data_IF_382038589164
#
_entry.id   IF_382038589164
#
_cell.length_a   1.000
_cell.length_b   1.000
_cell.length_c   1.000
_cell.angle_alpha   90.00
_cell.angle_beta   90.00
_cell.angle_gamma   90.00
#
_symmetry.space_group_name_H-M   'P 1'
#
loop_
_entity.id
_entity.type
_entity.pdbx_description
1 polymer ?
#
# COMPACT_ATOMS: atom_id res chain seq x y z
N UNK A 1 -8.46 37.09 56.52
CA UNK A 1 -8.75 35.76 55.89
C UNK A 1 -8.87 36.28 54.48
N UNK A 2 -8.51 37.32 54.06
CA UNK A 2 -8.96 37.65 52.65
C UNK A 2 -7.41 37.43 52.03
N UNK A 3 -5.99 37.94 52.92
CA UNK A 3 -4.99 37.87 52.01
C UNK A 3 -4.34 36.64 51.60
N UNK A 4 -4.51 35.79 51.91
CA UNK A 4 -4.25 34.58 51.59
C UNK A 4 -4.91 33.57 50.58
N UNK A 5 -5.72 33.96 50.41
CA UNK A 5 -6.70 33.91 49.01
C UNK A 5 -6.29 34.37 47.56
N UNK A 6 -5.41 35.40 47.75
CA UNK A 6 -5.28 35.75 46.60
C UNK A 6 -3.84 35.08 45.40
N UNK A 7 -2.58 35.46 46.35
CA UNK A 7 -1.62 34.76 45.73
C UNK A 7 -2.19 33.36 46.18
N UNK A 8 -2.76 32.41 46.68
CA UNK A 8 -3.39 30.72 46.01
C UNK A 8 -4.28 31.01 44.63
N UNK A 9 -4.85 31.87 44.49
CA UNK A 9 -6.11 31.95 43.35
C UNK A 9 -4.77 32.63 41.73
N UNK A 10 -3.96 32.97 41.99
CA UNK A 10 -3.09 33.53 41.05
C UNK A 10 -1.92 32.24 40.38
N UNK A 11 -1.86 31.07 41.50
CA UNK A 11 -0.77 29.96 41.36
C UNK A 11 -1.86 29.00 40.65
N UNK A 12 -2.95 28.93 41.33
CA UNK A 12 -4.27 28.13 40.40
C UNK A 12 -4.54 28.55 39.04
N UNK A 13 -4.69 30.22 38.67
CA UNK A 13 -4.38 30.60 37.52
C UNK A 13 -3.36 30.11 36.46
N UNK A 14 -2.16 30.33 37.34
CA UNK A 14 -0.83 29.94 36.26
C UNK A 14 -0.52 28.33 35.89
N UNK A 15 -0.97 27.30 36.94
CA UNK A 15 -1.20 26.06 37.05
C UNK A 15 -2.12 25.82 35.59
N UNK A 16 -3.41 26.39 35.38
CA UNK A 16 -4.68 26.20 34.65
C UNK A 16 -4.09 26.62 33.12
N UNK A 17 -3.44 27.68 33.69
CA UNK A 17 -2.54 28.28 31.98
C UNK A 17 -1.50 27.84 31.35
N UNK A 18 -0.43 27.00 32.71
CA UNK A 18 0.37 25.77 32.23
C UNK A 18 -0.34 24.65 31.65
N UNK A 19 -1.22 24.39 32.33
CA UNK A 19 -1.41 22.62 31.62
C UNK A 19 -2.72 23.16 30.17
N UNK A 20 -3.36 24.21 30.00
CA UNK A 20 -3.47 24.81 28.67
C UNK A 20 -2.86 24.84 28.09
N UNK A 21 -1.21 25.46 28.07
CA UNK A 21 -0.24 25.72 27.23
C UNK A 21 0.09 24.06 26.47
N UNK A 22 0.50 23.25 27.25
CA UNK A 22 0.83 22.00 27.45
C UNK A 22 0.07 21.07 26.44
N UNK A 23 -1.59 21.52 26.12
CA UNK A 23 -2.00 20.79 25.95
C UNK A 23 -2.36 21.10 24.02
N UNK A 24 -1.58 22.39 23.53
CA UNK A 24 -1.46 22.50 22.64
C UNK A 24 -0.22 22.73 22.15
N UNK A 25 0.33 21.98 22.36
CA UNK A 25 1.77 20.85 21.85
C UNK A 25 1.29 19.50 21.46
N UNK A 26 0.64 19.39 21.47
CA UNK A 26 0.04 18.08 20.19
C UNK A 26 -0.42 18.17 19.09
N UNK A 27 -0.18 19.04 17.94
CA UNK A 27 -0.24 19.26 16.87
C UNK A 27 1.23 19.06 16.33
N UNK A 28 1.83 19.22 15.98
CA UNK A 28 3.59 18.93 15.74
C UNK A 28 4.34 17.70 15.96
N UNK A 29 4.10 16.90 14.73
CA UNK A 29 5.09 15.63 14.79
C UNK A 29 6.45 16.01 15.01
N UNK A 30 7.23 15.74 15.96
CA UNK A 30 8.87 15.46 15.46
C UNK A 30 9.27 15.01 14.07
N UNK A 31 10.55 16.06 13.50
CA UNK A 31 10.89 15.86 12.31
C UNK A 31 12.03 14.47 12.75
N UNK A 32 12.08 13.76 11.36
CA UNK A 32 13.14 12.49 11.29
C UNK A 32 14.16 13.47 10.75
N UNK A 33 14.83 13.17 11.37
CA UNK A 33 16.42 13.61 10.65
C UNK A 33 16.81 12.63 9.40
N UNK A 34 16.02 11.03 9.70
CA UNK A 34 16.80 10.37 8.85
C UNK A 34 15.57 10.57 7.33
N UNK A 35 16.37 10.63 6.50
CA UNK A 35 15.44 10.46 4.83
C UNK A 35 16.20 9.44 4.63
N UNK A 36 15.60 8.38 3.95
CA UNK A 36 16.58 7.42 3.14
C UNK A 36 16.06 7.11 1.66
N UNK A 37 14.87 8.22 1.45
CA UNK A 37 14.49 8.27 0.02
C UNK A 37 14.77 8.83 -0.84
N UNK A 38 15.20 8.66 -2.24
CA UNK A 38 15.85 9.33 -3.66
C UNK A 38 14.45 9.44 -4.11
N UNK A 39 14.71 10.63 -4.68
CA UNK A 39 13.54 10.52 -6.23
C UNK A 39 14.57 10.05 -7.32
N UNK A 40 13.54 8.70 -7.94
CA UNK A 40 14.06 8.66 -8.90
C UNK A 40 13.51 9.11 -10.49
N UNK A 41 14.41 9.57 -11.55
CA UNK A 41 13.75 10.26 -12.77
C UNK A 41 13.28 9.02 -13.34
N UNK A 42 12.11 8.75 -13.63
CA UNK A 42 11.68 8.63 -14.97
C UNK A 42 11.43 9.04 -16.12
N UNK A 43 10.99 8.20 -17.19
CA UNK A 43 10.70 8.70 -18.62
C UNK A 43 9.56 8.47 -18.92
N UNK A 44 8.48 8.76 -17.62
CA UNK A 44 7.30 9.03 -18.29
C UNK A 44 6.31 9.91 -17.04
N UNK A 45 5.18 10.38 -16.99
CA UNK A 45 4.71 11.45 -16.30
C UNK A 45 3.10 10.74 -16.03
N UNK A 46 3.39 9.40 -16.27
CA UNK A 46 1.97 8.95 -16.09
C UNK A 46 2.03 8.22 -14.66
N UNK A 47 0.77 8.36 -14.13
CA UNK A 47 0.51 7.55 -12.99
C UNK A 47 1.08 5.91 -12.71
N UNK A 48 1.57 5.89 -11.83
CA UNK A 48 2.15 4.22 -11.42
C UNK A 48 1.32 3.50 -10.61
N UNK A 49 1.61 2.18 -10.64
CA UNK A 49 0.18 1.57 -10.19
C UNK A 49 0.85 0.44 -9.40
N UNK A 50 2.12 -0.45 -9.84
CA UNK A 50 2.94 -1.57 -8.90
C UNK A 50 4.25 -1.52 -9.73
N UNK A 51 4.66 -2.65 -8.70
CA UNK A 51 6.71 -2.46 -9.20
C UNK A 51 6.99 -3.97 -8.50
N UNK A 52 7.44 -4.94 -8.96
CA UNK A 52 7.88 -6.06 -8.88
C UNK A 52 9.33 -6.41 -9.50
N UNK A 53 10.57 -7.47 -8.65
CA UNK A 53 11.70 -7.61 -9.01
C UNK A 53 11.79 -9.35 -9.32
N UNK A 54 12.74 -10.02 -10.36
CA UNK A 54 12.84 -11.32 -10.09
C UNK A 54 13.59 -11.36 -8.92
N UNK A 55 13.99 -12.69 -8.69
CA UNK A 55 14.64 -13.02 -7.54
C UNK A 55 15.94 -12.42 -7.15
N UNK A 56 16.82 -11.59 -8.40
CA UNK A 56 18.18 -11.42 -8.12
C UNK A 56 17.91 -10.26 -7.63
N UNK A 57 16.71 -9.48 -7.30
CA UNK A 57 16.46 -7.88 -7.00
C UNK A 57 16.99 -7.16 -7.87
N UNK A 58 17.48 -6.98 -9.00
CA UNK A 58 18.35 -6.13 -9.79
C UNK A 58 17.36 -5.88 -11.08
N UNK A 59 16.77 -7.03 -11.26
CA UNK A 59 16.03 -6.85 -12.69
C UNK A 59 14.47 -6.71 -12.32
N UNK A 60 13.66 -5.73 -12.88
CA UNK A 60 12.24 -5.61 -12.45
C UNK A 60 11.70 -4.55 -13.32
N UNK A 61 10.16 -4.56 -13.04
CA UNK A 61 9.34 -4.17 -13.87
C UNK A 61 8.30 -3.47 -12.97
N UNK A 62 8.21 -2.29 -13.51
CA UNK A 62 7.06 -1.40 -13.06
C UNK A 62 6.03 -0.73 -14.00
N UNK A 63 4.80 -0.77 -13.66
CA UNK A 63 3.98 -0.90 -14.63
C UNK A 63 2.70 0.28 -13.76
N UNK A 64 1.82 0.93 -15.05
CA UNK A 64 1.58 2.13 -14.89
C UNK A 64 -0.01 2.63 -15.17
N UNK A 65 -0.27 3.41 -15.63
CA UNK A 65 -1.72 3.58 -16.47
C UNK A 65 -0.86 4.31 -18.54
N UNK A 66 -1.90 4.33 -19.05
CA UNK A 66 -1.35 4.40 -20.38
C UNK A 66 -0.34 3.52 -21.18
N UNK A 67 -0.63 2.47 -20.96
CA UNK A 67 0.53 1.55 -20.96
C UNK A 67 2.26 1.61 -20.40
N UNK A 68 1.76 1.90 -19.49
CA UNK A 68 3.39 2.18 -18.65
C UNK A 68 4.03 0.71 -18.67
N UNK A 69 4.94 1.01 -19.26
CA UNK A 69 5.71 -0.44 -19.30
C UNK A 69 7.39 -0.23 -18.71
N UNK A 70 8.02 0.06 -17.76
CA UNK A 70 9.12 0.33 -17.83
C UNK A 70 10.36 -0.69 -17.31
N UNK A 71 10.94 -0.99 -17.23
CA UNK A 71 12.22 -1.92 -16.93
C UNK A 71 13.24 -1.33 -16.49
N UNK A 72 14.11 -2.21 -15.12
CA UNK A 72 15.42 -1.78 -14.74
C UNK A 72 15.95 -3.11 -14.97
N UNK A 73 17.94 -2.83 -14.60
CA UNK A 73 18.22 -3.75 -14.10
C UNK A 73 19.97 -3.64 -13.09
N UNK A 74 19.25 -2.50 -12.56
CA UNK A 74 20.22 -2.25 -11.31
C UNK A 74 19.60 -2.03 -10.67
N UNK A 75 18.40 -2.81 -9.94
CA UNK A 75 17.50 -2.61 -8.65
C UNK A 75 16.94 -1.05 -8.52
N UNK A 76 16.10 -1.08 -9.72
CA UNK A 76 15.65 0.51 -9.70
C UNK A 76 16.47 1.56 -9.69
N UNK A 77 17.34 2.09 -9.61
CA UNK A 77 18.19 3.26 -10.26
C UNK A 77 18.20 3.62 -11.36
N UNK A 78 17.58 3.18 -12.12
CA UNK A 78 17.47 3.24 -14.00
C UNK A 78 16.28 2.16 -14.43
N UNK A 79 15.51 3.14 -15.26
CA UNK A 79 14.35 2.68 -15.73
C UNK A 79 14.16 3.09 -17.14
N UNK A 80 14.02 1.89 -17.61
CA UNK A 80 13.77 2.30 -19.50
C UNK A 80 12.48 1.89 -19.99
N UNK A 81 11.65 2.65 -20.90
CA UNK A 81 10.47 2.09 -21.32
C UNK A 81 10.71 0.57 -22.31
N UNK A 82 9.46 0.27 -22.08
CA UNK A 82 9.13 -0.90 -23.21
C UNK A 82 7.82 -0.61 -23.42
N UNK A 83 7.54 -1.26 -24.92
CA UNK A 83 6.81 -1.39 -25.42
C UNK A 83 6.14 -2.82 -25.71
N UNK A 84 4.40 -2.99 -25.56
CA UNK A 84 4.48 -4.33 -25.95
C UNK A 84 3.10 -3.76 -27.48
N UNK A 85 3.59 -5.00 -28.01
CA UNK A 85 2.46 -5.36 -29.38
C UNK A 85 1.23 -5.91 -29.51
N UNK A 86 0.49 -5.67 -28.48
CA UNK A 86 -1.13 -6.21 -27.55
C UNK A 86 -2.03 -6.50 -29.00
N UNK A 87 -1.77 -5.91 -30.27
CA UNK A 87 -2.78 -5.79 -31.86
C UNK A 87 -3.69 -5.72 -31.24
N UNK A 88 -4.56 -4.84 -30.65
CA UNK A 88 -5.77 -4.37 -30.43
C UNK A 88 -5.99 -2.85 -30.57
N UNK A 89 -6.57 -2.49 -30.44
CA UNK A 89 -7.09 -0.68 -30.19
C UNK A 89 -7.65 0.06 -29.11
N UNK A 90 -7.24 -0.93 -27.74
CA UNK A 90 -7.26 -0.38 -26.76
C UNK A 90 -6.16 0.42 -26.02
N UNK A 91 -5.99 0.97 -25.10
CA UNK A 91 -4.91 1.78 -24.19
C UNK A 91 -5.25 1.17 -22.92
N UNK A 92 -4.51 0.10 -22.59
CA UNK A 92 -4.24 -0.42 -21.29
C UNK A 92 -3.72 0.37 -20.26
N UNK A 93 -4.36 0.06 -19.07
CA UNK A 93 -3.74 0.34 -17.93
C UNK A 93 -3.42 -0.78 -16.93
N UNK A 94 -2.16 -0.38 -16.64
CA UNK A 94 -1.38 -2.30 -15.82
C UNK A 94 -1.79 -1.81 -14.28
N UNK A 95 -2.40 -3.03 -13.48
CA UNK A 95 -2.75 -2.50 -12.28
C UNK A 95 -1.79 -3.08 -11.38
N UNK A 96 -1.54 -4.38 -11.49
CA UNK A 96 -0.40 -5.08 -10.69
C UNK A 96 0.57 -5.95 -11.73
N UNK A 97 2.15 -5.87 -10.72
CA UNK A 97 3.02 -6.73 -11.74
C UNK A 97 3.91 -7.43 -10.76
N UNK A 98 3.84 -8.90 -10.56
CA UNK A 98 4.79 -10.17 -9.90
C UNK A 98 5.44 -11.02 -10.62
N UNK A 99 6.47 -11.06 -10.13
CA UNK A 99 7.59 -12.33 -10.24
C UNK A 99 7.56 -13.37 -8.79
N UNK A 100 8.00 -14.58 -9.68
CA UNK A 100 8.74 -15.63 -8.71
C UNK A 100 9.63 -16.36 -10.01
N UNK A 101 11.02 -16.19 -9.73
CA UNK A 101 12.02 -16.30 -10.44
C UNK A 101 12.33 -15.13 -11.87
N UNK A 102 12.38 -16.15 -13.12
CA UNK A 102 11.59 -15.83 -14.54
C UNK A 102 10.53 -15.82 -14.78
N UNK A 103 9.56 -16.40 -14.11
CA UNK A 103 8.02 -16.49 -13.98
C UNK A 103 7.60 -14.89 -13.40
N UNK A 104 6.76 -14.04 -14.29
CA UNK A 104 6.27 -13.28 -14.05
C UNK A 104 4.77 -12.90 -14.87
N UNK A 105 3.63 -11.90 -14.25
CA UNK A 105 2.53 -12.10 -14.63
C UNK A 105 1.78 -9.83 -14.55
N UNK A 106 1.26 -9.99 -15.09
CA UNK A 106 0.54 -8.37 -15.54
C UNK A 106 -0.92 -8.33 -15.48
N UNK A 107 -1.62 -7.81 -14.46
CA UNK A 107 -2.70 -7.52 -14.82
C UNK A 107 -3.10 -6.30 -15.04
N UNK A 108 -4.25 -5.66 -16.06
CA UNK A 108 -4.83 -3.89 -16.02
C UNK A 108 -6.07 -4.35 -16.86
N UNK A 109 -6.67 -3.11 -17.48
CA UNK A 109 -7.65 -2.16 -17.63
C UNK A 109 -7.29 -1.91 -19.06
N UNK A 110 -8.56 -1.99 -19.93
CA UNK A 110 -9.81 -3.28 -20.02
C UNK A 110 -9.31 -4.89 -19.71
N UNK A 111 -10.39 -5.39 -19.44
CA UNK A 111 -9.34 -6.83 -18.96
C UNK A 111 -8.55 -7.45 -19.52
N UNK A 112 -6.82 -7.27 -19.23
CA UNK A 112 -6.13 -7.75 -20.08
C UNK A 112 -5.41 -9.14 -18.79
N UNK A 113 -4.88 -10.13 -19.11
CA UNK A 113 -3.56 -10.78 -18.57
C UNK A 113 -2.54 -11.17 -19.17
N UNK A 114 -1.34 -10.70 -18.78
CA UNK A 114 -0.15 -11.34 -19.42
C UNK A 114 0.82 -12.08 -18.78
N UNK A 115 1.71 -13.14 -19.03
CA UNK A 115 2.28 -13.71 -18.60
C UNK A 115 3.81 -14.13 -19.21
N UNK A 116 4.95 -13.62 -18.57
CA UNK A 116 6.03 -14.00 -19.05
C UNK A 116 6.69 -15.49 -18.51
N UNK A 117 7.50 -16.08 -19.10
CA UNK A 117 8.57 -17.00 -18.74
C UNK A 117 10.32 -16.73 -18.52
N UNK A 118 10.53 -15.94 -19.26
CA UNK A 118 11.96 -15.56 -19.69
C UNK A 118 12.23 -13.96 -18.76
N UNK A 119 11.82 -13.78 -17.66
CA UNK A 119 11.86 -12.53 -17.12
C UNK A 119 11.35 -11.35 -17.31
N UNK A 120 10.53 -11.19 -18.49
CA UNK A 120 9.67 -10.30 -19.24
C UNK A 120 10.33 -9.81 -20.32
N UNK A 121 11.33 -10.68 -20.95
CA UNK A 121 11.99 -10.55 -22.20
C UNK A 121 10.71 -10.47 -23.20
N UNK A 122 10.01 -11.11 -23.14
CA UNK A 122 8.49 -11.85 -23.62
C UNK A 122 7.47 -12.26 -22.84
N UNK A 123 6.62 -11.07 -23.63
CA UNK A 123 4.71 -11.05 -22.76
C UNK A 123 4.00 -11.94 -24.16
N UNK A 124 3.48 -12.66 -23.54
CA UNK A 124 2.38 -13.31 -24.13
C UNK A 124 0.79 -13.03 -23.37
N UNK A 125 -0.44 -12.65 -24.15
CA UNK A 125 -1.18 -12.71 -23.80
C UNK A 125 -2.30 -14.02 -23.13
N UNK A 126 -2.87 -13.96 -21.82
CA UNK A 126 -2.98 -15.17 -21.22
C UNK A 126 -4.84 -14.61 -21.46
N UNK A 127 -5.55 -15.69 -22.55
CA UNK A 127 -6.93 -15.95 -22.70
C UNK A 127 -7.78 -15.34 -21.68
N UNK A 128 -8.46 -14.60 -21.23
CA UNK A 128 -9.34 -14.59 -20.11
C UNK A 128 -11.10 -15.24 -20.53
N UNK A 129 -11.72 -15.81 -19.86
CA UNK A 129 -13.54 -16.37 -19.56
C UNK A 129 -14.25 -14.93 -19.88
N UNK A 130 -14.64 -15.02 -20.97
CA UNK A 130 -16.06 -14.21 -20.89
C UNK A 130 -17.29 -14.57 -19.43
N UNK A 131 -16.98 -15.02 -18.91
CA UNK A 131 -17.60 -15.22 -17.84
C UNK A 131 -16.71 -14.97 -16.49
N UNK A 132 -15.73 -14.26 -16.48
CA UNK A 132 -14.69 -14.16 -15.72
C UNK A 132 -15.82 -12.84 -14.84
N UNK A 133 -15.74 -12.91 -13.62
CA UNK A 133 -16.48 -11.73 -12.62
C UNK A 133 -15.44 -10.70 -12.36
N UNK A 134 -16.11 -9.41 -12.61
CA UNK A 134 -14.90 -8.30 -12.67
C UNK A 134 -14.09 -8.21 -14.01
N UNK A 135 -13.34 -7.75 -13.57
CA UNK A 135 -11.35 -7.70 -14.40
C UNK A 135 -10.83 -7.91 -13.60
N UNK A 136 -9.46 -8.46 -14.35
CA UNK A 136 -8.33 -8.51 -13.47
C UNK A 136 -7.87 -7.04 -12.82
N UNK A 137 -7.52 -7.39 -11.13
CA UNK A 137 -6.99 -6.26 -10.46
C UNK A 137 -5.62 -6.34 -10.27
N UNK A 138 -5.40 -7.68 -9.41
CA UNK A 138 -3.95 -8.24 -8.43
C UNK A 138 -3.99 -9.70 -8.66
N UNK A 139 -2.26 -9.49 -8.96
CA UNK A 139 -2.07 -10.76 -9.81
C UNK A 139 -0.69 -11.00 -8.52
N UNK A 140 0.04 -12.59 -7.96
CA UNK A 140 0.67 -12.90 -7.69
C UNK A 140 1.62 -14.06 -7.81
N UNK A 141 2.49 -13.94 -8.57
CA UNK A 141 3.19 -15.38 -8.97
C UNK A 141 3.61 -16.23 -7.99
N UNK A 142 3.45 -17.67 -7.78
CA UNK A 142 3.65 -18.19 -6.44
C UNK A 142 4.70 -19.42 -7.08
N UNK A 143 5.36 -19.32 -8.13
CA UNK A 143 6.21 -20.20 -8.22
C UNK A 143 6.03 -20.42 -9.86
N UNK A 144 6.45 -21.61 -10.90
CA UNK A 144 6.36 -22.01 -12.05
C UNK A 144 5.32 -22.40 -12.30
N UNK A 145 4.75 -21.41 -13.21
CA UNK A 145 3.56 -22.07 -13.86
C UNK A 145 2.39 -21.65 -13.29
N UNK A 146 2.23 -21.39 -11.65
CA UNK A 146 1.82 -20.51 -10.53
C UNK A 146 1.13 -19.68 -10.54
N UNK A 147 -0.14 -18.74 -10.67
CA UNK A 147 -0.52 -17.79 -9.81
C UNK A 147 -1.61 -17.74 -9.03
N UNK A 148 -2.08 -16.41 -7.91
CA UNK A 148 -3.39 -16.11 -7.81
C UNK A 148 -3.90 -14.77 -7.86
N UNK A 149 -5.20 -14.37 -8.66
CA UNK A 149 -5.45 -13.13 -9.48
C UNK A 149 -6.55 -13.27 -8.66
N UNK A 150 -6.90 -11.44 -8.58
CA UNK A 150 -7.88 -11.10 -7.62
C UNK A 150 -8.38 -10.12 -9.32
N UNK A 151 -9.68 -10.60 -8.55
CA UNK A 151 -10.96 -9.30 -9.78
C UNK A 151 -11.07 -8.15 -9.01
N UNK A 152 -11.53 -7.13 -9.70
CA UNK A 152 -12.05 -5.66 -9.27
C UNK A 152 -13.41 -6.05 -8.55
N UNK A 153 -14.11 -6.81 -8.12
CA UNK A 153 -15.11 -7.74 -7.45
C UNK A 153 -14.84 -8.67 -6.38
N UNK A 154 -13.48 -8.82 -6.48
CA UNK A 154 -13.25 -9.53 -4.97
C UNK A 154 -13.08 -11.17 -5.43
N UNK A 155 -13.27 -11.49 -6.80
CA UNK A 155 -13.71 -13.31 -7.33
C UNK A 155 -11.77 -13.54 -7.17
N UNK A 156 -11.80 -14.70 -6.67
CA UNK A 156 -10.30 -15.15 -6.25
C UNK A 156 -10.08 -16.11 -7.02
N UNK A 157 -8.94 -16.27 -8.12
CA UNK A 157 -8.55 -17.31 -8.97
C UNK A 157 -7.30 -18.05 -8.66
N UNK A 158 -6.76 -19.36 -8.90
CA UNK A 158 -5.82 -19.73 -8.69
C UNK A 158 -5.30 -20.30 -10.19
N UNK A 159 -3.89 -20.70 -10.60
CA UNK A 159 -3.70 -21.22 -12.13
C UNK A 159 -2.40 -22.37 -11.26
N UNK A 160 -2.23 -23.23 -11.95
CA UNK A 160 -1.05 -24.07 -11.82
C UNK A 160 -0.71 -24.52 -13.07
N UNK A 161 -1.16 -24.42 -14.21
CA UNK A 161 -0.81 -24.38 -15.60
C UNK A 161 -0.27 -23.75 -16.06
N UNK A 162 0.06 -22.45 -15.70
CA UNK A 162 0.59 -20.87 -16.81
C UNK A 162 -0.59 -19.83 -17.16
N UNK A 163 -2.08 -20.59 -16.59
CA UNK A 163 -2.83 -19.50 -16.66
C UNK A 163 -3.71 -20.50 -17.98
N UNK A 164 -2.79 -21.64 -18.11
CA UNK A 164 -4.27 -22.45 -19.28
C UNK A 164 -5.86 -23.25 -18.61
N UNK A 165 -5.88 -23.00 -17.42
CA UNK A 165 -7.04 -23.32 -16.30
C UNK A 165 -6.72 -22.00 -14.78
N UNK A 166 -8.00 -22.32 -14.31
CA UNK A 166 -7.83 -21.12 -13.33
C UNK A 166 -9.52 -22.21 -12.58
N UNK A 167 -8.66 -21.88 -11.16
CA UNK A 167 -9.80 -22.56 -10.19
C UNK A 167 -10.20 -21.32 -9.44
N UNK A 168 -11.56 -21.21 -9.81
CA UNK A 168 -11.88 -20.35 -8.47
C UNK A 168 -11.96 -21.27 -6.66
N UNK A 169 -11.49 -20.12 -6.08
CA UNK A 169 -11.20 -19.92 -4.66
C UNK A 169 -12.20 -19.80 -3.51
N UNK A 170 -13.46 -18.85 -4.23
CA UNK A 170 -14.26 -18.46 -3.57
C UNK A 170 -15.79 -18.43 -4.45
N UNK A 171 -16.51 -18.75 -4.03
CA UNK A 171 -17.63 -19.19 -4.44
C UNK A 171 -18.74 -17.75 -5.16
N UNK A 172 -18.64 -16.73 -4.09
CA UNK A 172 -19.22 -15.58 -4.55
C UNK A 172 -18.19 -14.36 -4.52
N UNK A 173 -18.53 -13.34 -5.14
CA UNK A 173 -17.02 -12.07 -5.02
C UNK A 173 -17.89 -11.53 -3.89
N UNK A 174 -17.20 -10.38 -3.65
CA UNK A 174 -17.73 -9.57 -2.26
C UNK A 174 -18.23 -8.42 -2.53
N UNK A 175 -17.98 -7.97 -4.22
CA UNK A 175 -18.57 -6.64 -4.54
C UNK A 175 -17.23 -5.76 -5.01
N UNK A 176 -17.57 -4.78 -5.47
CA UNK A 176 -16.64 -3.53 -6.26
C UNK A 176 -15.66 -3.37 -4.91
N UNK A 177 -14.24 -3.17 -5.33
CA UNK A 177 -13.13 -3.24 -4.27
C UNK A 177 -13.19 -1.69 -4.49
N UNK A 178 -12.70 -1.00 -3.08
CA UNK A 178 -11.28 0.36 -3.16
C UNK A 178 -9.92 -0.34 -3.27
N UNK A 179 -9.72 -1.08 -2.00
CA UNK A 179 -8.76 -2.09 -1.64
C UNK A 179 -8.70 -3.30 -1.36
N UNK A 180 -7.27 -4.05 -1.99
CA UNK A 180 -7.47 -5.63 -1.48
C UNK A 180 -5.95 -5.42 -0.98
N UNK A 181 -5.34 -6.45 0.06
CA UNK A 181 -4.12 -6.32 0.87
C UNK A 181 -4.38 -7.76 0.95
N UNK A 182 -2.85 -8.62 0.72
CA UNK A 182 -2.58 -10.47 1.19
C UNK A 182 -1.59 -10.67 1.78
N UNK A 183 -1.57 -11.00 2.98
CA UNK A 183 -0.63 -11.35 3.72
C UNK A 183 -0.33 -12.53 3.52
N UNK A 184 0.72 -12.97 3.93
CA UNK A 184 2.18 -13.90 3.43
C UNK A 184 1.34 -14.90 3.16
N UNK A 185 0.78 -15.51 4.35
CA UNK A 185 0.15 -16.86 4.13
C UNK A 185 -1.27 -16.65 3.37
N UNK A 186 -1.58 -16.03 3.00
CA UNK A 186 -2.53 -15.93 1.88
C UNK A 186 -3.86 -15.59 2.34
N UNK A 187 -3.81 -15.18 3.42
CA UNK A 187 -5.02 -14.11 3.70
C UNK A 187 -5.65 -13.16 3.27
N UNK A 188 -6.57 -12.67 3.07
CA UNK A 188 -7.06 -11.37 2.06
C UNK A 188 -7.67 -10.83 3.23
N UNK A 189 -7.66 -9.21 3.26
CA UNK A 189 -8.22 -8.17 3.83
C UNK A 189 -8.85 -7.14 2.35
N UNK A 190 -10.35 -7.04 2.39
CA UNK A 190 -10.87 -5.91 1.10
C UNK A 190 -11.84 -4.91 1.54
N UNK A 191 -11.45 -3.94 0.85
CA UNK A 191 -12.25 -2.42 1.27
C UNK A 191 -13.77 -2.09 0.39
N UNK A 192 -14.40 -2.27 0.94
CA UNK A 192 -15.59 -2.24 -0.32
C UNK A 192 -15.46 -0.52 -0.60
N UNK A 193 -16.14 -0.45 -1.88
CA UNK A 193 -15.77 1.12 -3.05
C UNK A 193 -16.67 1.86 -2.36
N UNK A 194 -17.15 2.29 -1.21
CA UNK A 194 -17.18 3.27 -0.76
C UNK A 194 -16.60 3.12 0.67
N UNK A 195 -15.77 2.53 1.16
CA UNK A 195 -15.19 2.36 2.46
C UNK A 195 -16.03 2.48 3.91
N UNK A 196 -17.20 1.58 3.26
CA UNK A 196 -17.97 2.05 4.55
C UNK A 196 -18.01 0.46 5.43
N UNK A 197 -17.46 -0.58 5.11
CA UNK A 197 -17.41 -2.10 5.31
C UNK A 197 -16.04 -2.80 4.78
N UNK A 198 -14.80 -3.47 5.13
CA UNK A 198 -14.09 -4.75 5.22
C UNK A 198 -14.50 -6.30 4.68
N UNK A 199 -13.94 -6.85 4.28
CA UNK A 199 -14.14 -8.46 4.17
C UNK A 199 -12.73 -8.71 4.54
N UNK A 200 -12.69 -9.86 4.91
CA UNK A 200 -11.52 -11.12 5.14
C UNK A 200 -11.86 -12.41 4.28
N UNK A 201 -10.91 -12.90 4.08
CA UNK A 201 -10.84 -14.51 3.61
C UNK A 201 -9.75 -14.77 4.00
N UNK A 202 -9.62 -16.48 3.95
CA UNK A 202 -8.76 -17.03 4.46
C UNK A 202 -8.67 -18.47 3.73
N UNK A 203 -7.47 -18.92 3.41
CA UNK A 203 -7.32 -19.96 2.37
C UNK A 203 -8.16 -21.41 3.16
N UNK A 204 -9.43 -21.92 2.38
CA UNK A 204 -10.28 -23.08 2.71
C UNK A 204 -11.39 -22.39 3.06
N UNK A 205 -11.62 -21.33 2.75
CA UNK A 205 -12.96 -20.82 3.40
C UNK A 205 -13.83 -20.73 2.19
N UNK A 206 -15.13 -21.03 2.06
CA UNK A 206 -15.60 -20.99 0.93
C UNK A 206 -16.39 -19.28 0.01
N UNK A 207 -16.30 -18.60 1.28
CA UNK A 207 -16.74 -17.07 1.28
C UNK A 207 -15.85 -16.16 1.89
N UNK A 208 -16.42 -15.02 1.40
CA UNK A 208 -15.76 -13.73 2.35
C UNK A 208 -16.71 -13.83 3.38
N UNK A 209 -15.67 -13.02 4.57
CA UNK A 209 -16.20 -13.07 6.11
C UNK A 209 -16.74 -11.59 6.06
N UNK A 210 -17.52 -10.95 5.93
CA UNK A 210 -18.44 -9.34 6.17
C UNK A 210 -17.66 -9.09 7.59
N UNK A 211 -17.29 -7.73 7.60
CA UNK A 211 -16.93 -7.03 9.16
C UNK A 211 -17.63 -5.51 9.19
N UNK A 212 -18.75 -5.45 9.82
CA UNK A 212 -18.76 -4.20 10.01
C UNK A 212 -18.64 -3.30 11.33
N UNK A 213 -18.38 -1.75 10.80
CA UNK A 213 -17.91 -1.12 11.25
C UNK A 213 -18.69 0.45 12.54
N UNK A 214 -18.62 0.35 13.66
CA UNK A 214 -19.22 1.84 14.46
C UNK A 214 -18.86 2.86 13.89
N UNK A 215 -17.68 2.93 13.39
CA UNK A 215 -17.55 3.86 12.68
C UNK A 215 -17.53 4.84 11.56
N UNK A 216 -18.21 5.96 11.25
CA UNK A 216 -18.84 6.96 10.02
C UNK A 216 -17.68 7.50 8.94
N UNK A 217 -16.48 7.21 9.87
CA UNK A 217 -15.17 7.39 8.71
C UNK A 217 -15.15 6.46 7.43
N UNK A 218 -14.63 7.21 6.43
CA UNK A 218 -14.36 5.92 5.73
C UNK A 218 -13.06 5.34 5.42
N UNK A 219 -13.27 4.18 5.21
CA UNK A 219 -12.11 3.47 5.18
C UNK A 219 -11.01 3.72 3.36
N UNK A 220 -9.47 4.49 3.59
CA UNK A 220 -8.98 4.24 2.89
C UNK A 220 -8.23 2.81 2.25
N UNK A 221 -7.81 2.37 2.98
CA UNK A 221 -6.96 1.06 2.78
C UNK A 221 -6.34 0.48 4.15
N UNK A 222 -6.54 -0.44 4.01
CA UNK A 222 -6.41 -1.90 4.95
C UNK A 222 -5.13 -2.82 4.44
N UNK A 223 -4.54 -3.19 5.26
CA UNK A 223 -3.47 -4.62 5.17
C UNK A 223 -3.59 -5.24 5.97
N UNK A 224 -2.10 -6.37 6.03
CA UNK A 224 -1.75 -6.88 7.40
C UNK A 224 -0.37 -6.13 7.80
N UNK A 225 -0.18 -6.19 9.63
CA UNK A 225 0.85 -5.86 9.95
C UNK A 225 1.93 -7.86 9.82
N UNK A 226 3.08 -7.53 10.47
CA UNK A 226 4.09 -8.39 10.05
C UNK A 226 3.40 -9.57 10.98
N UNK A 227 2.67 -8.82 12.20
CA UNK A 227 2.43 -9.49 13.59
C UNK A 227 0.67 -10.62 13.17
N UNK A 228 0.25 -10.04 11.99
CA UNK A 228 -0.61 -10.84 11.12
C UNK A 228 -2.11 -9.95 12.01
N UNK A 229 -1.69 -8.84 13.01
CA UNK A 229 -2.69 -7.80 12.77
C UNK A 229 -3.43 -6.66 11.80
N UNK A 230 -4.36 -6.66 11.58
CA UNK A 230 -4.87 -5.76 10.67
C UNK A 230 -4.62 -4.17 11.29
N UNK A 231 -3.98 -3.59 9.68
CA UNK A 231 -3.96 -2.24 9.85
C UNK A 231 -4.94 -1.34 9.03
N UNK A 232 -5.57 -0.39 9.54
CA UNK A 232 -6.31 0.31 8.64
C UNK A 232 -6.41 2.09 8.94
N UNK A 233 -6.46 2.32 7.50
CA UNK A 233 -6.21 3.91 7.09
C UNK A 233 -7.86 4.68 7.01
N UNK A 234 -8.18 5.63 7.21
CA UNK A 234 -9.19 5.87 7.46
C UNK A 234 -9.50 7.79 7.16
N UNK A 235 -10.23 7.88 6.64
CA UNK A 235 -10.53 9.55 6.03
C UNK A 235 -10.24 10.48 7.39
N UNK A 236 -9.23 11.75 7.16
CA UNK A 236 -8.80 12.54 8.42
C UNK A 236 -7.70 12.01 8.89
N UNK A 237 -6.73 11.30 8.30
CA UNK A 237 -5.73 10.77 8.32
C UNK A 237 -5.72 9.43 9.82
N UNK A 238 -6.99 8.97 10.07
CA UNK A 238 -7.04 7.95 10.94
C UNK A 238 -6.40 6.62 10.57
N UNK A 239 -5.59 6.17 11.58
CA UNK A 239 -4.76 5.01 11.85
C UNK A 239 -5.32 3.99 13.01
N UNK A 240 -5.52 3.08 13.06
CA UNK A 240 -5.80 1.95 13.72
C UNK A 240 -5.27 0.30 13.37
N UNK A 241 -4.79 -0.40 14.44
CA UNK A 241 -4.70 -2.07 14.24
C UNK A 241 -5.35 -1.92 15.29
N UNK A 242 -5.70 -3.62 14.72
CA UNK A 242 -6.31 -4.69 15.25
C UNK A 242 -6.23 -5.51 15.96
N UNK A 243 -6.80 -5.98 17.68
CA UNK A 243 -6.26 -6.85 18.65
C UNK A 243 -5.98 -8.02 17.86
N UNK A 244 -4.93 -8.77 18.74
CA UNK A 244 -4.27 -10.21 17.80
C UNK A 244 -6.07 -10.99 17.50
N UNK A 245 -5.58 -11.91 16.53
CA UNK A 245 -6.66 -12.80 16.26
C UNK A 245 -7.76 -12.28 16.53
N UNK A 246 -8.46 -10.76 16.26
CA UNK A 246 -9.20 -10.71 16.78
C UNK A 246 -9.76 -9.54 15.68
N UNK A 247 -10.24 -9.59 14.16
CA UNK A 247 -10.36 -8.19 13.10
C UNK A 247 -11.62 -7.21 13.56
N UNK A 248 -12.24 -8.09 14.50
CA UNK A 248 -13.27 -6.65 14.73
C UNK A 248 -13.41 -6.08 16.07
N UNK A 249 -12.35 -6.60 16.76
CA UNK A 249 -11.87 -5.56 18.26
C UNK A 249 -10.37 -4.41 17.46
N UNK A 250 -10.66 -3.18 17.81
CA UNK A 250 -9.52 -2.05 17.33
C UNK A 250 -8.89 -1.82 18.71
N UNK A 251 -7.57 -1.52 18.21
CA UNK A 251 -7.03 -0.40 19.19
C UNK A 251 -7.55 1.06 19.14
N UNK A 252 -7.34 1.94 20.19
CA UNK A 252 -7.77 3.15 19.79
C UNK A 252 -7.30 4.11 18.79
N UNK A 253 -8.06 4.55 17.77
CA UNK A 253 -7.90 5.20 17.18
C UNK A 253 -7.03 6.42 16.93
N UNK A 254 -6.05 6.99 16.27
CA UNK A 254 -4.99 8.25 16.17
C UNK A 254 -5.01 8.50 14.88
N UNK A 255 -4.81 10.00 14.88
CA UNK A 255 -4.60 10.43 13.97
C UNK A 255 -3.05 11.46 14.02
N UNK A 256 -1.73 10.82 13.58
CA UNK A 256 -0.20 10.86 13.80
C UNK A 256 -0.29 12.57 13.52
N UNK A 257 -1.18 12.87 12.27
CA UNK A 257 -1.26 14.41 11.91
C UNK A 257 -2.41 15.18 12.01
N UNK A 258 -2.41 16.74 12.47
CA UNK A 258 -3.92 16.84 12.58
C UNK A 258 -3.87 17.67 10.98
N UNK A 259 -5.06 17.16 10.50
CA UNK A 259 -5.59 17.70 8.90
C UNK A 259 -5.03 17.40 7.90
N UNK A 260 -4.24 16.09 7.74
CA UNK A 260 -4.09 15.69 6.78
C UNK A 260 -4.95 15.83 5.66
N UNK A 261 -5.65 16.96 4.96
CA UNK A 261 -6.67 16.76 4.29
C UNK A 261 -7.08 15.81 3.22
N UNK A 262 -6.01 15.37 2.47
CA UNK A 262 -5.75 14.01 1.86
C UNK A 262 -6.24 12.65 2.57
N UNK A 263 -5.76 12.83 3.56
CA UNK A 263 -5.28 11.39 4.53
C UNK A 263 -4.02 10.65 4.20
N UNK A 264 -3.70 9.50 4.83
CA UNK A 264 -2.77 8.66 3.98
C UNK A 264 -3.76 7.59 3.46
N UNK A 265 -2.40 6.95 2.45
CA UNK A 265 -3.28 6.20 1.58
C UNK A 265 -2.60 5.04 1.40
N UNK A 266 -1.25 4.23 2.06
CA UNK A 266 -0.66 3.27 2.29
C UNK A 266 0.13 3.53 3.62
N UNK A 267 0.59 2.08 3.94
CA UNK A 267 1.45 1.50 5.08
C UNK A 267 2.23 0.20 4.76
N UNK A 268 3.21 0.41 4.64
CA UNK A 268 4.89 -0.57 4.64
C UNK A 268 5.05 -0.88 5.80
N UNK A 269 5.63 -2.09 5.90
CA UNK A 269 6.81 -1.96 7.27
C UNK A 269 8.25 -2.86 6.69
N UNK A 270 8.88 -2.10 6.96
CA UNK A 270 10.31 -2.59 6.70
C UNK A 270 10.71 -3.27 7.20
N UNK A 271 10.70 -3.44 8.69
CA UNK A 271 10.91 -4.32 10.04
C UNK A 271 9.89 -4.40 10.90
N UNK A 272 9.47 -4.79 11.52
CA UNK A 272 8.60 -4.84 12.54
C UNK A 272 8.42 -4.12 13.44
N UNK A 273 9.37 -2.99 13.27
CA UNK A 273 9.73 -1.85 14.29
C UNK A 273 9.39 -0.56 13.51
N UNK A 274 10.04 -0.93 12.04
CA UNK A 274 9.90 0.13 11.19
C UNK A 274 8.92 0.29 10.58
N UNK A 275 7.84 1.23 10.11
CA UNK A 275 6.59 1.31 9.75
C UNK A 275 7.14 2.83 8.97
N UNK A 276 6.11 2.49 7.69
CA UNK A 276 5.94 3.95 6.61
C UNK A 276 4.43 4.12 6.70
N UNK A 277 4.22 5.45 6.68
CA UNK A 277 3.25 6.09 6.17
C UNK A 277 2.92 6.94 5.14
N UNK A 278 2.49 6.41 3.93
CA UNK A 278 2.57 7.40 2.97
C UNK A 278 1.17 7.55 2.63
N UNK A 279 1.10 9.43 2.19
CA UNK A 279 -0.03 9.78 1.76
C UNK A 279 -0.30 11.23 0.97
N UNK A 280 -1.01 11.58 0.84
CA UNK A 280 -1.32 13.04 -0.20
C UNK A 280 -0.48 14.05 -0.20
N UNK A 281 0.03 14.43 -0.51
CA UNK A 281 0.57 16.03 -1.37
C UNK A 281 2.10 15.75 -0.33
N UNK A 282 2.46 14.58 -0.73
CA UNK A 282 4.30 14.24 -0.17
C UNK A 282 3.85 14.25 1.10
N UNK A 283 2.92 13.97 1.91
CA UNK A 283 2.69 13.51 3.16
C UNK A 283 4.00 12.08 3.55
N UNK A 284 4.75 12.15 4.31
CA UNK A 284 5.13 10.54 4.84
C UNK A 284 5.85 10.42 6.35
N UNK A 285 5.46 9.58 6.94
CA UNK A 285 5.89 9.21 8.42
C UNK A 285 6.29 8.08 8.21
N UNK A 286 6.89 7.98 9.37
CA UNK A 286 8.15 6.65 10.62
C UNK A 286 7.89 6.32 11.65
N UNK A 287 7.30 5.67 11.47
CA UNK A 287 7.73 4.66 13.29
C UNK A 287 9.07 4.20 13.07
N UNK A 288 9.92 3.86 14.48
CA UNK A 288 10.68 2.72 14.84
C UNK A 288 10.12 2.17 15.92
N UNK A 289 8.84 2.11 16.45
CA UNK A 289 7.99 1.06 17.26
C UNK A 289 7.31 0.70 16.56
N UNK A 290 6.66 0.07 15.84
CA UNK A 290 6.04 -0.67 15.26
C UNK A 290 4.59 0.27 14.95
N UNK A 291 4.50 1.42 15.05
CA UNK A 291 3.50 2.52 14.89
C UNK A 291 2.89 2.62 15.78
N UNK A 292 3.64 3.00 17.10
CA UNK A 292 3.19 3.58 18.69
C UNK A 292 3.45 5.00 18.26
N UNK A 293 4.35 5.28 18.36
CA UNK A 293 5.20 7.02 17.61
C UNK A 293 5.20 6.93 16.16
N UNK A 294 5.02 8.22 16.01
CA UNK A 294 5.56 8.52 14.72
C UNK A 294 6.64 9.98 14.28
N UNK A 295 6.94 10.19 13.47
CA UNK A 295 7.92 11.35 12.64
C UNK A 295 7.63 11.35 11.22
N UNK A 296 7.85 12.83 11.46
CA UNK A 296 7.38 13.34 9.68
C UNK A 296 8.61 13.19 9.06
N UNK A 297 9.06 12.79 7.81
CA UNK A 297 10.12 12.96 6.87
C UNK A 297 9.60 14.38 6.17
N UNK A 298 10.14 15.36 6.34
CA UNK A 298 9.98 16.67 5.47
C UNK A 298 11.15 17.08 4.43
N UNK A 299 12.04 15.39 4.16
CA UNK A 299 12.45 16.32 2.70
C UNK A 299 12.17 15.42 1.67
N UNK A 300 10.97 14.76 2.07
CA UNK A 300 9.96 14.55 0.55
C UNK A 300 8.69 15.38 0.65
N UNK A 301 8.66 16.69 1.67
CA UNK A 301 7.35 17.81 1.72
C UNK A 301 7.19 18.36 0.61
N UNK A 302 8.21 18.58 0.00
CA UNK A 302 8.37 19.37 -1.55
C UNK A 302 8.20 18.82 -2.57
N UNK A 303 7.86 16.91 -2.61
CA UNK A 303 7.53 16.57 -3.72
C UNK A 303 6.34 16.57 -4.04
N UNK A 304 5.48 16.53 -5.27
CA UNK A 304 4.17 17.64 -5.47
C UNK A 304 3.46 16.42 -5.72
N UNK A 305 2.95 14.70 -5.50
CA UNK A 305 2.75 14.23 -5.09
C UNK A 305 1.58 13.12 -4.48
N UNK A 306 0.62 12.47 -4.54
CA UNK A 306 0.06 11.63 -3.56
C UNK A 306 0.54 10.15 -3.48
N UNK A 307 1.60 10.08 -2.48
CA UNK A 307 2.18 8.79 -2.17
C UNK A 307 1.05 7.77 -2.49
N UNK A 308 0.34 6.69 -3.34
CA UNK A 308 -0.34 5.56 -3.09
C UNK A 308 0.04 4.78 -3.23
N UNK A 309 1.32 3.82 -3.19
CA UNK A 309 2.12 2.91 -2.59
C UNK A 309 3.06 2.89 -2.13
N UNK A 310 3.52 1.93 -0.71
CA UNK A 310 4.78 2.08 -0.40
C UNK A 310 4.64 0.68 -0.37
N UNK A 311 6.16 -0.13 -0.77
CA UNK A 311 6.19 -1.80 -0.79
C UNK A 311 7.97 -1.40 -0.14
N UNK A 312 7.94 -2.63 0.27
CA UNK A 312 9.36 -2.93 0.36
C UNK A 312 9.73 -4.60 0.09
N UNK A 313 10.33 -4.59 -1.26
CA UNK A 313 11.23 -6.11 -1.73
C UNK A 313 11.78 -6.82 -0.38
N UNK A 314 12.78 -5.76 0.21
CA UNK A 314 13.79 -6.30 0.91
C UNK A 314 13.71 -5.30 1.94
N UNK A 315 14.37 -5.58 2.90
CA UNK A 315 14.71 -4.40 4.46
C UNK A 315 15.85 -3.34 3.57
N UNK A 316 16.36 -3.56 2.44
CA UNK A 316 17.32 -2.67 1.71
C UNK A 316 16.83 -2.23 0.76
N UNK A 317 15.83 -2.77 0.16
CA UNK A 317 15.15 -2.12 -1.07
C UNK A 317 13.65 -2.01 -0.77
N UNK A 318 13.18 -0.81 -0.69
CA UNK A 318 11.74 0.04 -1.13
C UNK A 318 11.53 0.94 -1.95
N UNK A 319 10.25 0.99 -2.18
CA UNK A 319 9.67 1.86 -3.36
C UNK A 319 8.47 2.75 -2.55
N UNK A 320 8.35 4.00 -3.24
CA UNK A 320 7.02 4.52 -3.32
C UNK A 320 6.97 5.60 -4.51
N UNK A 321 5.52 4.96 -4.79
CA UNK A 321 4.99 4.73 -5.83
C UNK A 321 3.89 6.26 -5.63
N UNK A 322 3.85 7.23 -6.72
CA UNK A 322 3.09 8.38 -6.79
C UNK A 322 2.65 8.86 -8.12
N UNK A 323 1.55 9.39 -8.01
CA UNK A 323 1.31 10.17 -9.47
C UNK A 323 2.28 10.82 -10.26
N UNK A 324 2.27 11.30 -11.60
CA UNK A 324 2.87 12.36 -12.29
C UNK A 324 4.16 11.26 -12.50
N UNK A 325 4.66 10.55 -12.30
CA UNK A 325 5.69 9.55 -12.37
C UNK A 325 6.69 9.85 -11.39
N UNK A 326 6.24 10.17 -10.52
CA UNK A 326 6.93 10.18 -9.35
C UNK A 326 7.15 8.64 -8.65
N UNK A 327 8.56 8.30 -8.36
CA UNK A 327 8.99 7.05 -8.31
C UNK A 327 10.46 7.56 -6.72
N UNK A 328 9.96 6.82 -5.85
CA UNK A 328 10.99 7.01 -4.50
C UNK A 328 11.74 6.05 -4.56
N UNK A 329 12.81 5.90 -4.28
CA UNK A 329 13.55 4.99 -4.35
C UNK A 329 14.02 4.57 -2.67
N UNK A 330 14.33 3.66 -1.93
CA UNK A 330 14.68 3.63 -0.65
C UNK A 330 16.18 3.44 -0.47
N UNK A 331 16.89 4.40 -0.07
CA UNK A 331 18.69 3.65 0.27
C UNK A 331 19.07 4.06 1.25
N UNK A 332 19.33 2.76 1.97
CA UNK A 332 20.20 2.72 3.11
C UNK A 332 21.54 4.00 3.48
N UNK A 333 20.98 5.06 4.05
CA UNK A 333 22.42 5.80 4.33
C UNK A 333 23.06 5.50 5.44
N UNK A 334 24.76 4.95 4.95
CA UNK A 334 25.85 4.48 5.35
C UNK A 334 25.28 5.21 6.70
N UNK A 335 25.07 4.77 8.19
CA UNK A 335 25.42 5.28 9.31
C UNK A 335 26.77 5.81 9.15
N UNK A 336 26.98 7.04 9.45
CA UNK A 336 27.84 7.70 9.83
C UNK A 336 28.85 6.93 11.24
N UNK A 337 30.18 6.46 10.69
CA UNK A 337 30.54 5.88 11.64
C UNK A 337 31.20 6.79 12.67
#
# INVERSE_FOLDING_TARGET
MNAILKPLRQIVILFAVVLLCSSCARGFLANTSFNPWQVVNLPTRETLSDVAFTDDSKHGWLVGKNETLLETIDGGKTWEPRSLELGDAFTYSFNSVSFSGSEGWITGQPSILLHTTDAGKSWLRVPLSEKLPGSPYSILALGAKSAEMMTDIGAIYRTQDGGKTWQAMVQEAVGVLRNVSRSPDGKYVAVSSRGSFYSTWEPGQDAWQPHNRTSSRRLQNMGFSQDGRLWLLARGGVVQFSQPDDYEAWDDAFAPEFAASWGFLDLAYRTPEEVWLAGGSGNLLVSFDGGQTWQKDKAVEDVPANFYKILFVSPEQGYILGQNGILLRYEETPKAA
#
